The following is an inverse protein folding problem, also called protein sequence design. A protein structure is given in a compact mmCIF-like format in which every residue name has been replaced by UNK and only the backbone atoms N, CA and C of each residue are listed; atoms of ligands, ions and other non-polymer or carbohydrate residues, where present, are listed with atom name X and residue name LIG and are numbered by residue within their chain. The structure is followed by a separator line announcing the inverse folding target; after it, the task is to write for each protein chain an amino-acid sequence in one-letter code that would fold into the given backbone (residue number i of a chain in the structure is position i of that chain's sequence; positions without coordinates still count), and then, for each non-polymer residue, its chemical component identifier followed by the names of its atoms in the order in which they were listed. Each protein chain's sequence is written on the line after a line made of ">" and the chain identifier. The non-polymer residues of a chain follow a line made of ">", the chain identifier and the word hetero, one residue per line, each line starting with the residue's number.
data_IF_744340283483
#
_entry.id   IF_744340283483
#
_cell.length_a   1.000
_cell.length_b   1.000
_cell.length_c   1.000
_cell.angle_alpha   90.00
_cell.angle_beta   90.00
_cell.angle_gamma   90.00
#
_symmetry.space_group_name_H-M   'P 1'
#
loop_
_entity.id
_entity.type
_entity.pdbx_description
1 polymer ?
#
# COMPACT_ATOMS: atom_id res chain seq x y z
N UNK A 1 56.99 22.52 6.27
CA UNK A 1 55.74 21.00 6.33
C UNK A 1 54.19 21.74 6.17
N UNK A 2 53.23 21.37 5.50
CA UNK A 2 51.81 22.38 5.53
C UNK A 2 51.06 20.84 6.08
N UNK A 3 50.51 21.03 7.68
CA UNK A 3 49.91 20.34 7.89
C UNK A 3 48.25 20.02 6.94
N UNK A 4 47.72 19.03 6.51
CA UNK A 4 46.56 19.61 6.06
C UNK A 4 45.33 19.29 6.79
N UNK A 5 44.19 20.66 6.84
CA UNK A 5 43.28 20.09 7.86
C UNK A 5 42.52 19.07 7.55
N UNK A 6 41.95 18.25 8.81
CA UNK A 6 41.98 17.05 8.57
C UNK A 6 40.10 17.55 8.83
N UNK A 7 39.17 18.04 8.13
CA UNK A 7 37.22 17.45 8.16
C UNK A 7 37.06 16.72 8.56
N UNK A 8 37.32 16.52 10.28
CA UNK A 8 36.69 15.61 10.98
C UNK A 8 34.84 15.80 10.59
N UNK A 9 34.04 16.38 9.58
CA UNK A 9 32.68 16.78 9.42
C UNK A 9 32.44 15.52 8.38
N UNK A 10 32.85 13.74 9.10
CA UNK A 10 31.53 13.13 8.96
C UNK A 10 30.43 13.21 9.66
N UNK A 11 29.70 14.12 8.60
CA UNK A 11 28.12 14.69 9.04
C UNK A 11 27.73 13.53 8.97
N UNK A 12 27.23 12.85 10.11
CA UNK A 12 26.15 11.51 10.61
C UNK A 12 25.40 11.47 9.08
N UNK A 13 26.18 10.43 8.08
CA UNK A 13 24.93 9.59 7.46
C UNK A 13 23.75 9.94 7.43
N UNK A 14 23.01 10.75 6.16
CA UNK A 14 21.62 10.91 6.90
C UNK A 14 20.98 9.41 6.92
N UNK A 15 19.98 9.35 7.91
CA UNK A 15 19.59 8.05 8.07
C UNK A 15 18.44 7.86 7.65
N UNK A 16 19.50 6.33 6.09
CA UNK A 16 18.60 6.02 5.25
C UNK A 16 17.13 5.57 5.97
N UNK A 17 15.85 6.34 5.36
CA UNK A 17 14.53 6.18 5.66
C UNK A 17 14.53 4.08 5.03
N UNK A 18 14.57 3.97 5.91
CA UNK A 18 14.53 1.98 5.22
C UNK A 18 12.96 2.26 5.17
N UNK A 19 12.70 1.63 3.95
CA UNK A 19 11.32 1.82 3.49
C UNK A 19 10.77 0.65 4.79
N UNK A 20 9.62 1.01 5.41
CA UNK A 20 9.02 0.46 6.43
C UNK A 20 8.11 0.27 5.43
N UNK A 21 8.04 -1.63 5.34
CA UNK A 21 7.27 -2.68 4.68
C UNK A 21 6.31 -1.95 4.20
N UNK A 22 6.15 -2.18 3.00
CA UNK A 22 5.29 -1.16 1.80
C UNK A 22 3.96 -1.79 2.13
N UNK A 23 3.86 -3.15 2.57
CA UNK A 23 2.18 -3.59 3.31
C UNK A 23 1.82 -3.32 4.70
N UNK A 24 3.12 -2.78 5.37
CA UNK A 24 2.76 -2.45 7.14
C UNK A 24 1.30 -2.07 7.31
N UNK A 25 0.85 -1.06 5.94
CA UNK A 25 -0.47 -0.62 6.65
C UNK A 25 -1.71 -0.94 5.88
N UNK A 26 -1.96 -1.94 5.75
CA UNK A 26 -3.36 -2.42 4.77
C UNK A 26 -4.55 -1.73 5.70
N UNK A 27 -5.57 -1.55 4.83
CA UNK A 27 -6.81 -1.37 5.31
C UNK A 27 -7.80 -2.15 4.28
N UNK A 28 -8.54 -3.13 5.06
CA UNK A 28 -9.34 -3.93 4.51
C UNK A 28 -10.98 -3.72 4.63
N UNK A 29 -12.18 -3.62 3.92
CA UNK A 29 -12.89 -3.35 4.41
C UNK A 29 -13.83 -4.05 3.24
N UNK A 30 -15.48 -4.37 3.30
CA UNK A 30 -16.25 -4.51 2.61
C UNK A 30 -17.34 -3.88 2.39
N UNK A 31 -17.55 -3.65 0.99
CA UNK A 31 -18.79 -2.73 0.67
C UNK A 31 -20.00 -3.62 0.61
N UNK A 32 -21.06 -3.65 1.18
CA UNK A 32 -22.23 -4.62 1.26
C UNK A 32 -23.25 -3.67 0.60
N UNK A 33 -24.20 -4.33 0.34
CA UNK A 33 -25.46 -3.89 -0.31
C UNK A 33 -25.51 -3.35 -1.78
N UNK A 34 -24.49 -4.05 -2.48
CA UNK A 34 -25.03 -3.71 -3.79
C UNK A 34 -25.84 -3.87 -4.54
N UNK A 35 -26.52 -3.90 -5.19
CA UNK A 35 -27.29 -4.21 -6.34
C UNK A 35 -26.74 -5.12 -7.16
N UNK A 36 -27.21 -6.56 -6.71
CA UNK A 36 -27.16 -7.48 -7.94
C UNK A 36 -26.26 -7.68 -9.57
N UNK A 37 -25.32 -7.25 -9.45
CA UNK A 37 -24.10 -7.01 -10.75
C UNK A 37 -23.58 -8.55 -11.54
N UNK A 38 -23.78 -8.57 -12.76
CA UNK A 38 -23.03 -10.00 -13.73
C UNK A 38 -21.59 -9.46 -14.15
N UNK A 39 -20.76 -9.98 -14.12
CA UNK A 39 -19.52 -9.36 -15.15
C UNK A 39 -19.88 -10.65 -16.06
N UNK A 40 -18.70 -10.19 -17.20
CA UNK A 40 -18.73 -10.63 -18.44
C UNK A 40 -18.80 -12.20 -18.62
N UNK A 41 -18.52 -12.83 -17.65
CA UNK A 41 -18.07 -14.57 -17.36
C UNK A 41 -19.30 -14.86 -16.98
N UNK A 42 -20.14 -14.21 -16.09
CA UNK A 42 -21.63 -14.90 -15.93
C UNK A 42 -21.80 -14.80 -14.13
N UNK A 43 -20.75 -14.87 -13.82
CA UNK A 43 -20.23 -14.34 -12.51
C UNK A 43 -21.18 -13.22 -11.56
N UNK A 44 -21.72 -13.96 -10.48
CA UNK A 44 -23.16 -12.83 -10.06
C UNK A 44 -21.79 -12.46 -8.33
N UNK A 45 -22.37 -10.73 -7.94
CA UNK A 45 -21.85 -10.68 -7.12
C UNK A 45 -23.09 -9.43 -6.61
N UNK A 46 -22.39 -9.11 -5.06
CA UNK A 46 -23.54 -8.30 -4.32
C UNK A 46 -22.74 -7.59 -3.41
N UNK A 47 -21.06 -7.92 -3.06
CA UNK A 47 -20.15 -7.13 -2.12
C UNK A 47 -18.88 -6.72 -3.24
N UNK A 48 -18.39 -6.08 -2.55
CA UNK A 48 -16.54 -6.19 -2.97
C UNK A 48 -15.83 -6.08 -1.85
N UNK A 49 -14.88 -6.94 -1.68
CA UNK A 49 -13.96 -6.60 -0.85
C UNK A 49 -12.54 -5.17 -1.64
N UNK A 50 -12.15 -4.67 -0.26
CA UNK A 50 -11.48 -3.67 -1.03
C UNK A 50 -10.50 -3.35 0.01
N UNK A 51 -8.94 -3.73 -0.45
CA UNK A 51 -7.73 -3.71 0.14
C UNK A 51 -7.28 -2.53 -0.45
N UNK A 52 -6.56 -1.61 0.83
CA UNK A 52 -6.05 -0.52 0.18
C UNK A 52 -4.61 -0.12 0.92
N UNK A 53 -3.71 0.11 0.03
CA UNK A 53 -2.50 0.57 0.54
C UNK A 53 -2.28 1.81 0.52
N UNK A 54 -2.23 2.51 1.33
CA UNK A 54 -2.11 3.86 1.56
C UNK A 54 -0.55 4.63 1.32
N UNK A 55 0.31 3.93 1.28
CA UNK A 55 1.53 4.45 1.29
C UNK A 55 1.51 4.09 -0.62
N UNK A 56 0.79 2.92 -1.07
CA UNK A 56 1.17 3.16 -2.94
C UNK A 56 0.56 4.13 -3.58
N UNK A 57 -0.92 4.18 -2.07
CA UNK A 57 -2.16 4.89 -3.21
C UNK A 57 -2.75 3.52 -4.08
N UNK A 58 -2.88 2.42 -3.85
CA UNK A 58 -2.82 1.20 -4.69
C UNK A 58 -4.52 0.93 -3.81
N UNK A 59 -5.46 0.30 -4.81
CA UNK A 59 -6.74 0.22 -4.01
C UNK A 59 -7.13 -1.16 -5.18
N UNK A 60 -7.32 -2.56 -4.34
CA UNK A 60 -7.41 -3.69 -5.30
C UNK A 60 -8.99 -4.05 -4.43
N UNK A 61 -10.14 -4.40 -5.77
CA UNK A 61 -11.51 -4.82 -5.51
C UNK A 61 -11.12 -5.86 -5.77
N UNK A 62 -12.06 -6.86 -5.08
CA UNK A 62 -12.43 -7.94 -5.40
C UNK A 62 -14.09 -8.38 -5.15
N UNK A 63 -14.35 -8.47 -5.97
CA UNK A 63 -15.68 -8.71 -6.42
C UNK A 63 -16.43 -10.41 -5.69
N UNK A 64 -17.75 -10.36 -4.76
CA UNK A 64 -17.70 -11.47 -3.74
C UNK A 64 -19.22 -11.40 -3.83
N UNK A 65 -20.11 -13.08 -4.01
CA UNK A 65 -21.32 -13.56 -3.29
C UNK A 65 -21.19 -13.65 -2.38
N UNK A 66 -22.37 -13.43 -1.28
CA UNK A 66 -22.37 -13.52 -0.08
C UNK A 66 -24.28 -14.29 -0.58
N UNK A 67 -23.97 -15.57 -0.42
CA UNK A 67 -24.89 -16.67 -0.99
C UNK A 67 -26.17 -16.44 0.90
#
# INVERSE_FOLDING_TARGET
>A
RSKALRYSKHSKLASLLILEDIFKEVLLNFVTRLLLAKDNLGCVFNIVLVIVNRFLKIAIYIPALKI
#
